data_IF_091882179127
#
_entry.id   IF_091882179127
#
_cell.length_a   1.000
_cell.length_b   1.000
_cell.length_c   1.000
_cell.angle_alpha   90.00
_cell.angle_beta   90.00
_cell.angle_gamma   90.00
#
_symmetry.space_group_name_H-M   'P 1'
#
loop_
_entity.id
_entity.type
_entity.pdbx_description
1 polymer ?
#
# COMPACT_ATOMS: atom_id res chain seq x y z
N UNK A 1 14.63 -0.80 7.67
CA UNK A 1 14.43 -0.72 6.08
C UNK A 1 13.70 -1.76 5.47
N UNK A 2 13.33 -1.82 4.26
CA UNK A 2 12.12 -2.38 3.67
C UNK A 2 13.27 -2.88 2.23
N UNK A 3 12.89 -4.06 1.98
CA UNK A 3 13.51 -4.39 0.34
C UNK A 3 12.33 -5.56 -0.07
N UNK A 4 12.11 -5.58 -1.67
CA UNK A 4 11.42 -6.56 -2.22
C UNK A 4 11.99 -7.72 -3.11
N UNK A 5 11.72 -8.87 -2.15
CA UNK A 5 12.38 -9.64 -2.78
C UNK A 5 11.07 -10.83 -3.42
N UNK A 6 11.49 -11.04 -4.64
CA UNK A 6 10.90 -11.74 -5.80
C UNK A 6 10.30 -13.24 -5.06
N UNK A 7 9.04 -13.58 -5.18
CA UNK A 7 8.18 -14.80 -4.95
C UNK A 7 9.01 -15.99 -5.57
N UNK A 8 8.83 -17.24 -5.24
CA UNK A 8 8.34 -18.57 -5.91
C UNK A 8 7.38 -18.81 -6.61
N UNK A 9 6.85 -17.79 -7.38
CA UNK A 9 5.51 -17.69 -8.52
C UNK A 9 5.99 -17.28 -10.07
N UNK A 10 4.81 -17.62 -10.47
CA UNK A 10 4.83 -17.32 -11.70
C UNK A 10 4.47 -15.41 -12.29
N UNK A 11 5.01 -14.85 -12.33
CA UNK A 11 4.74 -12.89 -13.42
C UNK A 11 3.61 -13.07 -13.89
N UNK A 12 3.15 -13.80 -14.88
CA UNK A 12 1.86 -13.86 -15.32
C UNK A 12 1.07 -14.61 -14.92
N UNK A 13 0.82 -15.23 -14.15
CA UNK A 13 -0.45 -15.65 -13.51
C UNK A 13 -1.16 -14.58 -12.44
N UNK A 14 -1.10 -13.42 -12.33
CA UNK A 14 -1.82 -12.18 -11.89
C UNK A 14 -3.46 -12.36 -11.93
N UNK A 15 -3.65 -11.83 -10.50
CA UNK A 15 -5.28 -11.62 -10.34
C UNK A 15 -5.01 -10.27 -9.70
N UNK A 16 -5.71 -9.27 -10.52
CA UNK A 16 -6.38 -8.14 -10.01
C UNK A 16 -7.91 -7.70 -9.71
N UNK A 17 -7.45 -7.31 -8.12
CA UNK A 17 -8.57 -6.98 -7.40
C UNK A 17 -9.84 -5.86 -8.38
N UNK A 18 -9.00 -4.96 -8.75
CA UNK A 18 -9.93 -3.60 -9.31
C UNK A 18 -10.70 -4.83 -10.78
N UNK A 19 -9.82 -5.47 -11.63
CA UNK A 19 -10.90 -6.14 -12.75
C UNK A 19 -11.93 -7.05 -12.45
N UNK A 20 -11.41 -8.10 -11.03
CA UNK A 20 -12.04 -9.24 -10.69
C UNK A 20 -13.56 -8.43 -10.34
N UNK A 21 -13.16 -7.43 -9.38
CA UNK A 21 -14.33 -6.29 -8.70
C UNK A 21 -15.39 -6.01 -10.04
N UNK A 22 -14.51 -5.36 -10.88
CA UNK A 22 -15.35 -4.94 -12.55
C UNK A 22 -16.24 -5.82 -12.80
N UNK A 23 -15.25 -7.63 -13.27
CA UNK A 23 -16.00 -8.23 -14.23
C UNK A 23 -16.95 -8.73 -13.56
N UNK A 24 -17.75 -8.82 -12.07
CA UNK A 24 -18.32 -9.20 -11.35
C UNK A 24 -19.43 -8.52 -10.98
N UNK A 25 -19.43 -7.18 -11.31
CA UNK A 25 -20.14 -6.18 -11.13
C UNK A 25 -21.05 -6.66 -12.78
N UNK A 26 -20.28 -6.66 -13.57
CA UNK A 26 -21.17 -7.06 -14.97
C UNK A 26 -21.66 -8.36 -14.82
N UNK A 27 -21.22 -9.09 -14.22
CA UNK A 27 -21.69 -10.18 -14.37
C UNK A 27 -22.86 -10.16 -13.37
N UNK A 28 -23.40 -9.53 -12.36
CA UNK A 28 -24.57 -9.12 -11.51
C UNK A 28 -25.42 -8.55 -12.29
N UNK A 29 -25.33 -7.46 -12.77
CA UNK A 29 -26.12 -7.05 -14.16
C UNK A 29 -26.99 -8.26 -15.03
N UNK A 30 -26.04 -8.98 -15.77
CA UNK A 30 -26.30 -9.52 -16.55
C UNK A 30 -27.00 -11.48 -15.73
N UNK A 31 -26.49 -11.15 -14.79
CA UNK A 31 -27.96 -12.18 -13.51
C UNK A 31 -29.30 -11.60 -13.46
N UNK A 32 -29.11 -10.33 -13.39
CA UNK A 32 -30.10 -9.99 -12.87
C UNK A 32 -31.46 -9.94 -14.34
N UNK A 33 -31.04 -9.84 -15.31
CA UNK A 33 -31.38 -9.73 -16.60
C UNK A 33 -31.77 -11.06 -16.73
N UNK A 34 -31.26 -12.08 -16.08
CA UNK A 34 -31.48 -13.24 -16.91
C UNK A 34 -32.74 -14.36 -15.54
N UNK A 35 -32.52 -13.42 -14.54
CA UNK A 35 -33.23 -13.96 -13.60
C UNK A 35 -35.03 -13.62 -13.99
N UNK A 36 -34.85 -12.10 -14.52
CA UNK A 36 -36.17 -11.66 -14.89
C UNK A 36 -36.70 -12.60 -16.19
N UNK A 37 -35.93 -13.28 -17.23
CA UNK A 37 -36.23 -13.73 -18.27
C UNK A 37 -36.63 -15.12 -17.52
N UNK A 38 -35.90 -15.56 -16.52
CA UNK A 38 -36.70 -16.90 -16.20
C UNK A 38 -38.25 -16.84 -15.71
N UNK A 39 -38.11 -15.76 -14.78
CA UNK A 39 -39.14 -15.38 -13.97
C UNK A 39 -40.18 -15.25 -15.16
N UNK A 40 -40.57 -15.00 -15.93
CA UNK A 40 -41.20 -14.65 -17.14
C UNK A 40 -41.40 -15.65 -18.14
N UNK A 41 -40.57 -16.65 -18.51
CA UNK A 41 -40.18 -18.03 -19.04
C UNK A 41 -41.11 -18.96 -18.30
N UNK A 42 -40.72 -19.25 -17.08
CA UNK A 42 -41.18 -20.65 -16.32
C UNK A 42 -41.98 -19.74 -14.90
N UNK A 43 -42.85 -18.67 -15.07
CA UNK A 43 -43.98 -18.34 -14.28
C UNK A 43 -43.49 -18.99 -12.94
N UNK A 44 -42.19 -18.15 -12.32
CA UNK A 44 -41.10 -18.14 -11.42
C UNK A 44 -40.90 -16.81 -10.29
N UNK A 45 -41.03 -17.17 -9.44
CA UNK A 45 -40.43 -15.43 -8.41
C UNK A 45 -39.56 -15.50 -7.65
N UNK A 46 -38.34 -14.78 -7.56
CA UNK A 46 -37.56 -14.91 -7.06
C UNK A 46 -37.15 -13.35 -6.04
N UNK A 47 -37.37 -13.32 -4.96
CA UNK A 47 -37.80 -12.10 -3.94
C UNK A 47 -36.06 -11.58 -3.65
N UNK A 48 -35.68 -10.71 -3.83
CA UNK A 48 -34.53 -10.54 -3.44
C UNK A 48 -34.21 -8.61 -3.50
N UNK A 49 -33.49 -8.15 -2.95
CA UNK A 49 -33.27 -6.25 -2.92
C UNK A 49 -32.87 -5.88 -3.43
N UNK A 50 -31.25 -4.55 -3.42
CA UNK A 50 -31.06 -3.73 -4.36
C UNK A 50 -30.24 -4.60 -5.02
N UNK A 51 -29.35 -6.01 -4.48
CA UNK A 51 -28.55 -6.90 -5.42
C UNK A 51 -28.72 -8.05 -5.09
N UNK A 52 -28.99 -8.86 -6.41
CA UNK A 52 -28.67 -10.22 -6.32
C UNK A 52 -27.06 -10.98 -5.51
N UNK A 53 -27.78 -12.09 -4.75
CA UNK A 53 -26.71 -12.62 -4.04
C UNK A 53 -26.68 -14.49 -4.35
N UNK A 54 -25.14 -15.11 -4.31
CA UNK A 54 -25.61 -16.55 -4.69
C UNK A 54 -26.45 -17.16 -3.93
N UNK A 55 -27.21 -16.58 -2.96
CA UNK A 55 -28.40 -17.38 -2.20
C UNK A 55 -29.45 -17.38 -2.90
N UNK A 56 -29.62 -16.07 -3.52
CA UNK A 56 -31.26 -15.90 -4.74
C UNK A 56 -30.86 -16.77 -6.08
N UNK A 57 -29.14 -16.75 -6.46
CA UNK A 57 -28.82 -17.75 -7.70
C UNK A 57 -29.22 -19.36 -7.30
N UNK A 58 -28.70 -19.74 -6.48
CA UNK A 58 -28.92 -21.18 -5.60
C UNK A 58 -30.81 -21.33 -5.48
N UNK A 59 -31.42 -20.40 -4.86
CA UNK A 59 -32.78 -20.54 -5.19
C UNK A 59 -33.82 -20.81 -5.86
N UNK A 60 -33.17 -20.30 -7.17
CA UNK A 60 -33.36 -20.26 -8.91
C UNK A 60 -33.05 -21.45 -9.46
N UNK A 61 -31.94 -21.67 -8.87
CA UNK A 61 -31.85 -23.16 -9.48
C UNK A 61 -32.20 -24.10 -8.83
N UNK A 62 -32.84 -24.05 -7.83
CA UNK A 62 -33.16 -25.05 -7.18
C UNK A 62 -35.22 -25.23 -7.83
N UNK A 63 -35.38 -24.02 -8.05
CA UNK A 63 -36.88 -24.09 -9.07
C UNK A 63 -36.69 -24.56 -10.19
N UNK A 64 -35.91 -24.29 -11.04
CA UNK A 64 -35.12 -24.90 -12.76
C UNK A 64 -35.39 -25.95 -12.38
N UNK A 65 -34.89 -26.85 -11.54
CA UNK A 65 -34.65 -28.34 -11.27
C UNK A 65 -35.53 -29.06 -10.66
N UNK A 66 -36.30 -28.21 -10.15
CA UNK A 66 -37.74 -29.11 -10.08
C UNK A 66 -38.58 -28.95 -10.90
N UNK A 67 -38.51 -27.87 -11.91
CA UNK A 67 -39.28 -27.88 -13.28
C UNK A 67 -38.57 -29.27 -13.95
N UNK A 68 -37.27 -29.29 -13.97
CA UNK A 68 -36.74 -30.34 -15.16
C UNK A 68 -37.73 -31.42 -14.40
N UNK A 69 -37.57 -31.97 -13.20
CA UNK A 69 -38.29 -33.14 -12.77
C UNK A 69 -39.95 -33.40 -13.13
N UNK A 70 -40.59 -31.87 -13.16
CA UNK A 70 -42.36 -32.05 -13.07
C UNK A 70 -42.53 -32.05 -14.60
N UNK A 71 -41.63 -31.80 -15.13
CA UNK A 71 -41.76 -31.62 -16.64
C UNK A 71 -41.11 -33.17 -17.62
N UNK A 72 -40.42 -34.13 -16.63
CA UNK A 72 -39.44 -35.19 -17.50
C UNK A 72 -38.10 -34.89 -18.02
N UNK A 73 -37.52 -33.62 -18.39
CA UNK A 73 -36.84 -33.19 -19.42
C UNK A 73 -35.37 -34.22 -18.51
N UNK A 74 -35.14 -34.95 -19.88
CA UNK A 74 -33.89 -35.57 -20.05
C UNK A 74 -32.81 -34.30 -20.65
N UNK A 75 -31.90 -34.10 -20.33
CA UNK A 75 -30.69 -33.12 -20.76
C UNK A 75 -30.28 -34.17 -21.91
N UNK A 76 -29.56 -33.42 -23.25
CA UNK A 76 -29.08 -34.38 -24.27
C UNK A 76 -27.56 -33.05 -24.57
N UNK A 77 -26.53 -33.83 -24.51
CA UNK A 77 -25.53 -33.74 -24.45
C UNK A 77 -24.39 -34.13 -25.95
N UNK A 78 -23.71 -33.63 -26.57
CA UNK A 78 -23.11 -33.72 -27.70
C UNK A 78 -23.41 -32.94 -29.26
N UNK A 79 -22.65 -32.45 -30.18
CA UNK A 79 -22.93 -32.14 -31.52
C UNK A 79 -24.60 -32.44 -32.01
N UNK A 80 -25.19 -31.80 -32.28
CA UNK A 80 -25.85 -32.02 -33.55
C UNK A 80 -27.07 -32.19 -32.57
N UNK A 81 -27.07 -32.01 -31.18
CA UNK A 81 -28.46 -32.56 -30.23
C UNK A 81 -29.04 -31.20 -30.07
N UNK A 82 -30.10 -31.16 -30.27
CA UNK A 82 -31.24 -29.53 -30.01
C UNK A 82 -31.46 -29.52 -28.42
N UNK A 83 -30.80 -28.74 -27.68
CA UNK A 83 -31.38 -28.74 -26.14
C UNK A 83 -32.30 -27.98 -26.04
N UNK A 84 -33.51 -28.24 -24.75
CA UNK A 84 -34.39 -27.54 -24.57
C UNK A 84 -34.31 -26.27 -24.18
N UNK A 85 -35.05 -24.94 -23.99
CA UNK A 85 -34.81 -24.09 -22.98
C UNK A 85 -34.61 -24.27 -21.57
N UNK A 86 -35.23 -24.97 -21.19
CA UNK A 86 -34.99 -25.01 -19.91
C UNK A 86 -33.93 -25.95 -19.65
N UNK A 87 -33.61 -26.41 -20.60
CA UNK A 87 -31.69 -27.46 -20.44
C UNK A 87 -30.96 -25.95 -20.48
N UNK A 88 -31.42 -25.35 -20.96
CA UNK A 88 -30.31 -24.14 -21.61
C UNK A 88 -30.11 -23.11 -20.74
N UNK A 89 -31.05 -22.62 -19.55
CA UNK A 89 -31.47 -22.46 -18.76
C UNK A 89 -30.79 -22.57 -17.39
N UNK A 90 -30.69 -23.34 -17.29
CA UNK A 90 -29.96 -24.44 -16.22
C UNK A 90 -28.22 -24.18 -16.31
N UNK A 91 -27.78 -24.50 -17.61
CA UNK A 91 -26.93 -24.27 -18.16
C UNK A 91 -25.76 -23.58 -17.74
N UNK A 92 -26.99 -21.96 -17.93
CA UNK A 92 -25.92 -20.70 -17.89
C UNK A 92 -26.19 -20.19 -16.44
N UNK A 93 -27.18 -20.73 -15.82
CA UNK A 93 -27.72 -20.26 -14.51
C UNK A 93 -25.74 -20.68 -13.71
N UNK A 94 -25.73 -21.96 -14.16
CA UNK A 94 -24.29 -22.75 -13.64
C UNK A 94 -23.62 -22.24 -13.87
N UNK A 95 -23.31 -21.91 -14.74
CA UNK A 95 -21.95 -20.98 -15.66
C UNK A 95 -21.92 -19.35 -15.13
N UNK A 96 -23.18 -19.10 -14.62
CA UNK A 96 -23.12 -18.22 -13.89
C UNK A 96 -22.76 -17.64 -11.98
N UNK A 97 -23.51 -19.07 -11.42
CA UNK A 97 -23.15 -19.67 -10.11
C UNK A 97 -21.47 -19.78 -10.21
N UNK A 98 -21.08 -20.31 -11.23
CA UNK A 98 -19.38 -21.03 -11.06
C UNK A 98 -18.93 -19.70 -11.34
N UNK A 99 -19.05 -18.98 -12.04
CA UNK A 99 -18.04 -17.24 -12.02
C UNK A 99 -18.22 -16.83 -11.20
N UNK A 100 -19.41 -16.87 -10.66
CA UNK A 100 -19.61 -15.59 -9.11
C UNK A 100 -19.09 -16.08 -7.67
N UNK A 101 -19.15 -17.40 -7.83
CA UNK A 101 -17.99 -18.67 -6.32
C UNK A 101 -16.70 -18.29 -6.66
N UNK A 102 -16.10 -18.04 -8.31
CA UNK A 102 -14.91 -17.67 -8.41
C UNK A 102 -14.04 -16.42 -8.61
N UNK A 103 -15.15 -15.22 -8.88
CA UNK A 103 -14.86 -13.94 -8.39
C UNK A 103 -15.07 -13.32 -6.65
N UNK A 104 -15.86 -14.41 -6.03
CA UNK A 104 -15.66 -14.55 -4.53
C UNK A 104 -14.29 -14.78 -3.80
N UNK A 105 -14.00 -16.08 -4.37
CA UNK A 105 -12.93 -16.39 -4.06
C UNK A 105 -11.86 -15.67 -4.33
N UNK A 106 -12.05 -15.05 -5.36
CA UNK A 106 -10.64 -14.05 -6.09
C UNK A 106 -10.53 -12.88 -4.87
N UNK A 107 -11.68 -12.61 -4.96
CA UNK A 107 -11.61 -11.27 -3.80
C UNK A 107 -11.57 -11.63 -2.82
N UNK A 108 -11.77 -12.74 -2.11
CA UNK A 108 -11.70 -12.90 -0.25
C UNK A 108 -10.06 -13.32 -0.55
N UNK A 109 -9.62 -14.25 -1.33
CA UNK A 109 -8.18 -14.29 -1.59
C UNK A 109 -6.78 -13.16 -1.58
N UNK A 110 -7.76 -11.72 -2.24
CA UNK A 110 -7.04 -10.77 -2.22
C UNK A 110 -6.97 -9.88 -1.19
N UNK A 111 -8.15 -10.00 -0.25
CA UNK A 111 -8.28 -9.70 1.15
C UNK A 111 -8.37 -7.94 1.00
N UNK A 112 -6.72 -7.18 1.77
CA UNK A 112 -6.77 -5.32 1.52
C UNK A 112 -6.01 -4.96 0.31
N UNK A 113 -5.08 -6.31 -0.10
CA UNK A 113 -4.53 -6.48 -1.52
C UNK A 113 -5.14 -6.41 -2.62
N UNK A 114 -4.32 -5.31 -3.36
CA UNK A 114 -4.11 -4.93 -4.72
C UNK A 114 -4.40 -6.49 -6.02
N UNK A 115 -3.86 -7.18 -5.95
CA UNK A 115 -3.14 -8.14 -6.72
C UNK A 115 -2.78 -9.47 -5.53
N UNK A 116 -2.56 -11.11 -6.04
CA UNK A 116 -2.16 -11.54 -6.05
C UNK A 116 -1.65 -12.74 -6.68
N UNK A 117 -1.04 -13.67 -6.73
CA UNK A 117 -0.60 -14.41 -7.91
C UNK A 117 -1.39 -15.81 -7.83
N UNK A 118 -1.64 -17.03 -8.48
CA UNK A 118 -2.20 -17.89 -8.37
C UNK A 118 -1.27 -19.23 -7.70
N UNK A 119 -0.07 -19.02 -8.50
CA UNK A 119 0.86 -19.64 -7.89
C UNK A 119 1.48 -19.63 -6.35
N UNK A 120 1.41 -18.34 -5.96
CA UNK A 120 1.53 -18.24 -4.35
C UNK A 120 0.82 -17.37 -4.09
N UNK A 121 -0.70 -17.79 -3.43
CA UNK A 121 -1.50 -16.76 -3.06
C UNK A 121 -1.20 -15.57 -2.26
N UNK A 122 -0.20 -15.46 -1.51
CA UNK A 122 0.64 -15.16 -0.74
C UNK A 122 1.28 -13.65 -1.28
N UNK A 123 2.07 -14.09 -2.13
CA UNK A 123 2.75 -13.34 -2.60
C UNK A 123 1.80 -11.79 -3.57
N UNK A 124 2.28 -10.68 -3.42
CA UNK A 124 2.06 -9.77 -4.34
C UNK A 124 2.54 -8.75 -5.39
N UNK A 125 1.74 -8.17 -6.55
CA UNK A 125 2.97 -8.08 -7.35
C UNK A 125 3.02 -6.24 -7.09
N UNK A 126 4.49 -6.05 -6.90
CA UNK A 126 4.75 -5.17 -6.37
C UNK A 126 6.09 -4.81 -8.06
N UNK A 127 6.06 -3.01 -7.85
CA UNK A 127 7.66 -2.63 -8.46
C UNK A 127 9.04 -3.10 -8.04
N UNK A 128 9.48 -4.19 -8.50
CA UNK A 128 11.05 -3.92 -8.43
C UNK A 128 12.28 -2.97 -8.52
N UNK A 129 13.04 -2.78 -6.82
CA UNK A 129 14.19 -1.76 -7.46
C UNK A 129 15.06 -2.01 -8.47
N UNK A 130 15.24 -3.35 -8.49
CA UNK A 130 16.03 -4.06 -9.74
C UNK A 130 14.94 -4.42 -11.16
N UNK A 131 14.43 -3.37 -12.09
CA UNK A 131 14.38 -3.68 -13.05
C UNK A 131 14.96 -3.00 -14.35
N UNK A 132 15.87 -4.03 -14.76
CA UNK A 132 16.81 -4.06 -15.66
C UNK A 132 16.38 -3.58 -17.01
N UNK A 133 15.32 -3.58 -17.49
CA UNK A 133 14.35 -3.24 -18.45
C UNK A 133 13.67 -1.66 -18.55
N UNK A 134 13.71 -1.13 -17.29
CA UNK A 134 12.99 0.30 -16.49
C UNK A 134 11.60 0.17 -17.08
N UNK A 135 11.10 -0.20 -17.43
CA UNK A 135 9.76 -0.76 -17.53
C UNK A 135 8.74 -0.49 -17.06
N UNK A 136 9.12 -0.63 -16.16
CA UNK A 136 8.14 -0.77 -14.42
C UNK A 136 7.41 -2.24 -14.29
N UNK A 137 8.02 -3.29 -14.82
CA UNK A 137 7.55 -4.57 -14.45
C UNK A 137 7.18 -4.60 -13.20
N UNK A 138 5.75 -5.43 -13.28
CA UNK A 138 5.23 -5.80 -12.10
C UNK A 138 5.89 -7.24 -11.38
N UNK A 139 6.07 -7.48 -10.46
CA UNK A 139 6.83 -9.46 -10.11
C UNK A 139 5.67 -9.07 -8.50
N UNK A 140 5.36 -10.75 -8.64
CA UNK A 140 5.11 -11.40 -7.50
C UNK A 140 6.20 -11.18 -6.20
N UNK A 141 5.78 -10.45 -5.12
CA UNK A 141 7.34 -10.38 -4.17
C UNK A 141 6.20 -10.06 -3.14
N UNK A 142 7.34 -10.21 -1.94
CA UNK A 142 7.24 -10.37 -0.81
C UNK A 142 8.47 -8.72 -0.29
N UNK A 143 7.57 -7.95 0.75
CA UNK A 143 8.11 -6.83 1.33
C UNK A 143 9.20 -7.28 2.79
N UNK A 144 10.31 -7.29 2.49
CA UNK A 144 11.03 -7.61 3.93
C UNK A 144 11.39 -6.72 4.41
N UNK A 145 11.09 -7.05 5.65
CA UNK A 145 11.71 -5.65 6.63
C UNK A 145 12.88 -6.16 7.51
N UNK A 146 13.98 -5.30 7.99
CA UNK A 146 14.79 -5.82 8.73
C UNK A 146 15.19 -4.69 9.97
N UNK A 147 15.03 -4.98 10.91
CA UNK A 147 15.38 -3.91 12.25
C UNK A 147 16.73 -4.48 12.33
N UNK A 148 17.97 -3.06 12.18
CA UNK A 148 19.09 -3.90 12.02
C UNK A 148 20.02 -2.66 13.03
N UNK A 149 20.75 -3.38 14.43
CA UNK A 149 21.63 -2.39 15.31
C UNK A 149 22.96 -3.17 15.05
N UNK A 150 23.53 -2.20 15.42
CA UNK A 150 25.31 -2.46 16.24
C UNK A 150 25.78 -3.68 14.36
N UNK A 151 25.22 -3.55 13.29
CA UNK A 151 25.34 -4.02 11.75
C UNK A 151 24.65 -5.78 11.86
N UNK A 152 23.78 -6.02 13.13
CA UNK A 152 23.43 -7.20 12.71
C UNK A 152 21.91 -6.78 12.64
N UNK A 153 21.14 -8.08 11.85
CA UNK A 153 19.85 -7.95 11.42
C UNK A 153 19.06 -8.59 13.06
N UNK A 154 18.61 -7.79 14.15
CA UNK A 154 17.99 -8.12 15.46
C UNK A 154 16.36 -8.16 14.81
N UNK A 155 15.58 -8.13 14.22
CA UNK A 155 14.30 -8.34 14.04
C UNK A 155 14.21 -8.18 12.28
N UNK A 156 13.33 -9.06 11.98
CA UNK A 156 12.44 -8.94 10.78
C UNK A 156 11.18 -9.61 10.87
N UNK A 157 10.36 -8.88 9.64
CA UNK A 157 9.41 -9.00 9.04
C UNK A 157 8.86 -9.26 7.62
N UNK A 158 7.99 -9.73 7.28
CA UNK A 158 7.22 -9.61 5.95
C UNK A 158 6.33 -9.29 5.59
N UNK A 159 5.71 -8.82 4.79
CA UNK A 159 4.38 -8.60 4.63
C UNK A 159 4.10 -7.99 2.76
N UNK A 160 3.16 -8.19 2.30
CA UNK A 160 2.46 -8.03 1.40
C UNK A 160 2.44 -7.00 0.73
N UNK A 161 2.83 -6.16 1.45
CA UNK A 161 2.79 -4.53 1.21
C UNK A 161 3.61 -3.93 0.11
N UNK A 162 3.49 -2.97 -1.34
CA UNK A 162 4.16 -2.91 -1.92
C UNK A 162 4.92 -1.07 -1.67
N UNK A 163 4.49 -0.90 -0.29
CA UNK A 163 5.22 0.31 0.45
C UNK A 163 5.49 0.33 2.20
N UNK A 164 6.11 1.05 2.27
CA UNK A 164 6.92 0.89 3.80
C UNK A 164 6.11 1.90 5.16
N UNK A 165 5.14 3.02 4.19
CA UNK A 165 4.50 3.55 4.99
C UNK A 165 3.58 3.00 6.09
N UNK A 166 3.08 1.29 5.71
CA UNK A 166 2.39 1.09 7.12
C UNK A 166 2.91 -0.30 7.56
N UNK A 167 4.01 -0.27 7.38
CA UNK A 167 4.88 -1.46 7.55
C UNK A 167 5.77 -1.20 9.04
N UNK A 168 5.82 0.47 9.33
CA UNK A 168 6.72 0.15 10.59
C UNK A 168 5.90 -0.14 11.84
N UNK A 169 4.52 0.17 12.27
CA UNK A 169 3.67 0.18 13.33
C UNK A 169 4.07 -1.25 13.58
N UNK A 170 3.41 -2.19 12.70
CA UNK A 170 3.80 -4.24 12.59
C UNK A 170 4.61 -4.31 13.20
N UNK A 171 5.52 -3.57 12.68
CA UNK A 171 7.54 -4.31 12.81
C UNK A 171 7.51 -3.93 14.13
N UNK A 172 7.63 -2.63 14.84
CA UNK A 172 7.82 -2.20 16.07
C UNK A 172 7.33 -2.96 17.33
N UNK A 173 5.91 -3.65 17.44
CA UNK A 173 5.14 -3.79 17.74
C UNK A 173 5.30 -5.58 17.89
N UNK A 174 5.50 -5.79 16.49
CA UNK A 174 6.29 -7.80 16.83
C UNK A 174 7.20 -7.37 17.24
N UNK A 175 8.08 -6.92 16.71
CA UNK A 175 9.60 -6.84 17.44
C UNK A 175 9.64 -6.36 19.50
N UNK A 176 9.28 -5.22 19.70
CA UNK A 176 8.90 -5.18 20.97
C UNK A 176 8.44 -6.63 21.65
N UNK A 177 7.05 -7.01 21.44
CA UNK A 177 6.94 -8.48 21.56
C UNK A 177 7.90 -9.37 21.98
N UNK A 178 8.71 -9.85 20.97
CA UNK A 178 9.16 -10.55 20.54
C UNK A 178 10.74 -10.74 21.65
N UNK A 179 10.85 -9.23 21.42
CA UNK A 179 12.51 -9.12 22.14
C UNK A 179 12.86 -8.79 23.40
N UNK A 180 11.36 -8.62 23.92
CA UNK A 180 10.96 -7.67 25.34
C UNK A 180 11.40 -6.46 25.56
N UNK A 181 12.36 -5.88 24.83
CA UNK A 181 12.55 -4.46 25.12
C UNK A 181 12.06 -3.05 24.04
N UNK A 182 12.52 -2.13 24.07
CA UNK A 182 12.32 -1.06 23.02
C UNK A 182 13.34 -0.22 22.52
N UNK A 183 13.28 0.19 21.11
CA UNK A 183 14.47 1.01 21.33
C UNK A 183 14.10 2.17 21.28
N UNK A 184 14.98 2.85 21.88
CA UNK A 184 14.50 4.62 22.05
C UNK A 184 14.78 5.55 20.79
N UNK A 185 15.71 5.15 19.84
CA UNK A 185 15.87 6.28 18.72
C UNK A 185 15.30 5.39 17.44
N UNK A 186 14.59 6.07 17.09
CA UNK A 186 13.88 4.87 15.62
C UNK A 186 14.66 5.90 14.15
N UNK A 187 15.50 5.02 13.33
CA UNK A 187 15.74 5.58 11.86
C UNK A 187 15.54 5.08 11.10
N UNK A 188 14.31 5.65 10.17
CA UNK A 188 14.27 4.85 8.93
C UNK A 188 14.66 6.02 7.61
N UNK A 189 13.85 5.29 6.28
CA UNK A 189 13.90 6.56 5.41
C UNK A 189 12.93 7.30 4.99
N UNK A 190 12.57 7.87 3.95
CA UNK A 190 11.81 8.37 3.47
C UNK A 190 10.15 7.85 2.85
N UNK A 191 10.59 6.15 2.92
CA UNK A 191 9.34 5.23 2.79
C UNK A 191 8.36 5.32 3.61
N UNK A 192 8.61 5.52 5.10
CA UNK A 192 8.12 5.32 6.49
C UNK A 192 7.61 6.78 6.91
N UNK A 193 7.83 7.41 6.15
CA UNK A 193 7.29 9.19 6.57
C UNK A 193 5.84 8.83 6.40
N UNK A 194 5.06 9.20 7.51
CA UNK A 194 3.57 9.08 8.22
C UNK A 194 3.07 9.82 9.40
N UNK A 195 2.46 10.79 9.25
CA UNK A 195 1.53 11.50 10.58
C UNK A 195 1.39 10.00 11.74
N UNK A 196 0.81 9.28 11.07
CA UNK A 196 0.59 7.62 11.67
C UNK A 196 1.87 7.48 12.89
N UNK A 197 2.89 7.10 11.93
CA UNK A 197 3.96 6.81 12.26
C UNK A 197 4.68 7.76 13.24
N UNK A 198 4.66 8.97 12.65
CA UNK A 198 4.89 10.17 13.92
C UNK A 198 4.27 9.93 15.36
N UNK A 199 2.78 10.18 15.21
CA UNK A 199 1.99 9.42 16.57
C UNK A 199 2.43 8.37 17.20
N UNK A 200 2.23 7.55 16.56
CA UNK A 200 2.71 6.28 17.02
C UNK A 200 3.99 6.07 17.94
N UNK A 201 5.27 6.51 17.48
CA UNK A 201 6.50 6.62 18.04
C UNK A 201 6.01 7.88 19.41
N UNK A 202 5.64 8.75 19.15
CA UNK A 202 5.33 10.08 20.27
C UNK A 202 5.15 9.34 21.54
N UNK A 203 3.92 8.59 20.97
CA UNK A 203 3.10 8.06 22.44
C UNK A 203 3.46 6.77 22.68
N UNK A 204 4.22 6.35 22.36
CA UNK A 204 5.59 4.93 22.63
C UNK A 204 6.63 5.40 23.54
N UNK A 205 7.19 6.65 23.43
CA UNK A 205 8.22 7.38 24.01
C UNK A 205 9.88 7.31 23.18
N UNK A 206 9.42 6.94 22.01
CA UNK A 206 10.54 6.64 20.52
C UNK A 206 10.42 8.26 20.17
N UNK A 207 11.92 7.94 20.02
CA UNK A 207 12.39 8.86 19.12
C UNK A 207 12.69 9.06 17.71
N UNK A 208 12.21 9.62 16.53
CA UNK A 208 11.78 9.47 15.44
C UNK A 208 13.39 10.30 14.58
N UNK A 209 13.93 9.48 13.92
CA UNK A 209 14.78 9.72 12.54
C UNK A 209 14.34 9.55 11.47
N UNK A 210 13.78 9.99 11.03
CA UNK A 210 12.92 9.77 9.44
C UNK A 210 12.96 10.69 8.71
N UNK A 211 13.35 10.02 7.44
CA UNK A 211 13.97 11.34 6.62
C UNK A 211 12.82 11.93 5.74
N UNK A 212 12.30 13.30 6.16
CA UNK A 212 10.88 13.47 4.94
C UNK A 212 11.11 13.29 3.74
N UNK A 213 10.03 13.32 2.74
CA UNK A 213 9.80 12.65 2.03
C UNK A 213 10.71 13.72 1.16
N UNK A 214 10.19 14.83 1.46
CA UNK A 214 10.60 16.24 0.56
C UNK A 214 12.22 16.70 0.53
N UNK A 215 12.78 15.94 1.80
CA UNK A 215 14.09 16.13 1.92
C UNK A 215 15.24 16.73 0.88
N UNK A 216 15.52 15.84 -0.16
CA UNK A 216 16.17 15.97 -1.38
C UNK A 216 15.38 17.34 -2.09
N UNK A 217 13.81 16.91 -2.62
CA UNK A 217 13.68 17.51 -3.46
C UNK A 217 13.41 19.38 -3.14
N UNK A 218 13.74 19.62 -1.49
CA UNK A 218 13.42 20.80 -0.92
C UNK A 218 14.44 21.56 -1.81
N UNK A 219 15.85 20.77 -1.61
CA UNK A 219 17.18 21.56 -2.04
C UNK A 219 16.83 22.17 -3.72
N UNK A 220 16.30 21.89 -4.18
CA UNK A 220 16.27 22.08 -5.66
C UNK A 220 15.59 23.37 -5.77
N UNK A 221 15.90 23.77 -6.26
CA UNK A 221 15.39 25.31 -7.33
C UNK A 221 14.25 25.89 -7.59
N UNK A 222 13.84 24.30 -8.12
CA UNK A 222 12.22 24.08 -8.40
C UNK A 222 11.15 24.21 -7.34
N UNK A 223 11.44 23.45 -6.38
CA UNK A 223 10.88 23.08 -5.09
C UNK A 223 10.86 24.97 -4.68
N UNK A 224 11.65 25.24 -4.44
CA UNK A 224 11.92 26.60 -3.52
C UNK A 224 11.49 27.79 -4.07
N UNK A 225 11.23 27.53 -5.49
CA UNK A 225 10.53 29.04 -6.39
C UNK A 225 9.13 28.65 -6.93
N UNK A 226 8.76 27.22 -6.32
CA UNK A 226 6.89 26.87 -6.52
C UNK A 226 6.42 27.46 -5.74
N UNK A 227 5.55 28.79 -5.80
CA UNK A 227 5.12 29.75 -5.14
C UNK A 227 3.41 29.24 -4.89
N UNK A 228 3.32 27.84 -5.17
CA UNK A 228 2.04 27.47 -4.92
C UNK A 228 2.29 26.02 -3.89
N UNK A 229 3.17 26.12 -3.34
CA UNK A 229 3.66 25.16 -2.23
C UNK A 229 3.09 25.65 -0.78
N UNK A 230 2.56 25.34 0.20
CA UNK A 230 2.17 25.61 1.17
C UNK A 230 4.08 25.64 2.53
N UNK A 231 5.17 24.94 1.69
CA UNK A 231 6.10 25.63 2.23
C UNK A 231 7.11 26.18 1.97
N UNK A 232 6.17 27.58 0.81
CA UNK A 232 6.96 28.43 0.60
C UNK A 232 5.99 29.47 0.61
N UNK A 233 4.60 29.43 1.61
CA UNK A 233 4.18 30.63 1.69
C UNK A 233 4.45 30.93 3.04
N UNK A 234 4.17 32.33 3.19
CA UNK A 234 4.56 33.21 4.86
C UNK A 234 2.89 32.37 5.64
N UNK A 235 3.65 32.04 7.04
CA UNK A 235 2.27 31.12 7.66
C UNK A 235 2.16 32.09 8.83
N UNK A 236 1.16 32.98 9.54
CA UNK A 236 1.29 33.66 10.59
C UNK A 236 0.27 33.07 11.95
N UNK A 237 1.35 32.28 12.34
CA UNK A 237 0.47 31.26 13.58
C UNK A 237 -0.93 32.09 14.40
N UNK A 238 -0.22 34.01 15.18
CA UNK A 238 -1.33 34.00 15.79
C UNK A 238 -2.73 34.24 15.03
N UNK A 239 -2.69 34.19 13.97
CA UNK A 239 -3.80 34.31 12.78
C UNK A 239 -4.62 33.49 12.32
N UNK A 240 -3.08 32.34 12.67
CA UNK A 240 -3.95 31.09 12.02
C UNK A 240 -4.04 31.08 10.14
N UNK A 241 -3.11 32.29 9.40
CA UNK A 241 -3.44 32.67 8.09
C UNK A 241 -2.03 31.95 6.99
N UNK A 242 -2.07 31.78 6.03
CA UNK A 242 -0.96 31.98 5.02
C UNK A 242 -1.47 33.12 4.21
N UNK A 243 -0.05 33.74 3.74
CA UNK A 243 -0.11 34.76 2.61
C UNK A 243 0.33 34.25 1.66
N UNK A 244 -0.22 34.08 0.45
CA UNK A 244 0.52 33.69 -0.71
C UNK A 244 1.67 35.03 -1.48
N UNK A 245 2.06 34.88 -2.84
CA UNK A 245 2.96 35.77 -3.36
C UNK A 245 2.37 36.63 -3.69
N UNK A 246 1.34 36.86 -3.93
CA UNK A 246 0.22 38.44 -4.65
C UNK A 246 -0.01 38.75 -3.07
N UNK A 247 0.35 38.77 -1.81
CA UNK A 247 0.09 39.17 -0.47
C UNK A 247 -1.47 38.97 -0.29
N UNK A 248 -1.86 38.29 -0.73
CA UNK A 248 -3.56 37.61 -0.67
C UNK A 248 -3.52 36.83 0.68
N UNK A 249 -4.73 36.73 1.56
CA UNK A 249 -4.32 36.17 2.60
C UNK A 249 -5.07 34.81 2.59
N UNK A 250 -4.83 33.56 2.75
CA UNK A 250 -5.51 32.51 3.00
C UNK A 250 -6.36 31.94 4.12
N UNK A 251 -7.10 32.08 4.48
CA UNK A 251 -7.67 31.79 5.73
C UNK A 251 -8.61 30.16 6.23
N UNK A 252 -8.36 29.96 7.12
CA UNK A 252 -8.86 28.50 7.29
C UNK A 252 -10.13 28.53 6.95
N UNK A 253 -10.95 27.42 6.13
CA UNK A 253 -12.19 27.71 5.43
C UNK A 253 -13.01 26.01 6.05
N UNK A 254 -12.47 25.23 6.25
CA UNK A 254 -13.12 24.10 6.90
C UNK A 254 -11.94 22.77 7.27
N UNK A 255 -12.60 22.29 8.27
CA UNK A 255 -11.44 21.13 8.84
C UNK A 255 -11.96 19.89 8.11
N UNK A 256 -11.63 19.03 7.33
CA UNK A 256 -11.75 18.02 6.51
C UNK A 256 -11.11 16.58 7.42
N UNK A 257 -11.59 15.60 7.88
CA UNK A 257 -11.07 14.08 8.44
C UNK A 257 -11.02 13.32 7.48
N UNK A 258 -9.50 12.69 7.47
CA UNK A 258 -9.47 11.61 6.52
C UNK A 258 -8.65 10.21 6.88
N UNK A 259 -9.90 9.06 6.51
CA UNK A 259 -9.23 8.34 7.47
C UNK A 259 -8.80 7.28 6.75
N UNK A 260 -7.21 6.69 6.81
CA UNK A 260 -6.43 5.93 6.35
C UNK A 260 -6.96 4.52 6.29
N UNK A 261 -6.40 3.46 5.72
CA UNK A 261 -6.52 2.14 5.31
C UNK A 261 -6.29 1.31 6.48
N UNK A 262 -5.75 1.83 7.68
CA UNK A 262 -5.29 1.41 8.73
C UNK A 262 -6.05 1.97 9.68
N UNK A 263 -7.25 2.80 9.31
CA UNK A 263 -8.20 3.33 10.31
C UNK A 263 -7.26 4.24 11.19
N UNK A 264 -6.22 4.66 10.79
CA UNK A 264 -5.82 6.24 11.45
C UNK A 264 -7.00 6.92 10.88
N UNK A 265 -7.28 8.51 11.74
CA UNK A 265 -7.94 9.52 11.39
C UNK A 265 -6.98 10.47 11.50
N UNK A 266 -6.76 11.09 10.29
CA UNK A 266 -5.80 12.65 10.09
C UNK A 266 -6.33 13.65 10.32
N UNK A 267 -6.27 14.99 10.34
CA UNK A 267 -6.78 16.18 10.78
C UNK A 267 -6.27 16.92 9.57
N UNK A 268 -7.14 17.51 8.34
CA UNK A 268 -6.42 18.63 7.60
C UNK A 268 -7.51 19.82 7.22
N UNK A 269 -6.54 20.96 8.15
CA UNK A 269 -6.96 22.21 7.75
C UNK A 269 -7.25 22.68 6.45
N UNK A 270 -8.37 22.83 5.98
CA UNK A 270 -8.30 23.47 4.42
C UNK A 270 -8.19 25.15 4.57
N UNK A 271 -7.48 26.10 3.54
CA UNK A 271 -7.36 27.45 3.56
C UNK A 271 -7.98 27.77 2.45
N UNK A 272 -8.36 28.72 2.11
CA UNK A 272 -8.91 29.01 0.83
C UNK A 272 -8.74 30.83 0.74
N UNK A 273 -8.18 31.18 -0.31
CA UNK A 273 -7.57 32.10 -0.52
C UNK A 273 -8.86 33.07 -0.54
N UNK A 274 -8.83 34.28 -0.04
CA UNK A 274 -10.23 35.32 -0.24
C UNK A 274 -10.66 35.76 -1.63
N UNK A 275 -9.29 36.25 -2.89
CA UNK A 275 -9.71 36.44 -3.87
C UNK A 275 -8.21 35.96 -4.92
N UNK A 276 -8.75 35.37 -5.84
CA UNK A 276 -7.87 34.88 -7.05
C UNK A 276 -7.59 35.61 -8.73
N UNK A 277 -8.60 36.91 -8.60
CA UNK A 277 -9.50 37.11 -9.82
C UNK A 277 -8.35 38.03 -10.39
N UNK A 278 -8.15 38.44 -11.47
CA UNK A 278 -6.77 39.42 -12.22
C UNK A 278 -5.63 38.67 -11.51
N UNK A 279 -5.10 37.64 -10.56
CA UNK A 279 -4.27 37.50 -10.18
C UNK A 279 -2.92 36.91 -11.16
N UNK A 280 -1.56 38.03 -11.06
CA UNK A 280 -0.25 37.65 -12.24
C UNK A 280 0.30 36.46 -12.10
N UNK A 281 -0.09 35.76 -10.71
CA UNK A 281 1.18 34.51 -10.58
C UNK A 281 -0.42 33.62 -10.55
N UNK A 282 -1.12 33.23 -11.49
CA UNK A 282 -2.28 32.19 -11.13
C UNK A 282 -1.76 30.84 -11.60
N UNK A 283 -1.41 31.21 -13.01
CA UNK A 283 -0.52 30.09 -13.36
C UNK A 283 0.39 29.44 -12.66
N UNK A 284 1.30 30.07 -11.92
CA UNK A 284 2.34 29.31 -11.51
C UNK A 284 1.79 29.07 -9.86
N UNK A 285 0.65 29.24 -9.49
CA UNK A 285 0.24 29.24 -8.19
C UNK A 285 -0.60 27.52 -8.02
N UNK A 286 -1.46 28.15 -8.92
CA UNK A 286 -2.72 27.00 -9.04
C UNK A 286 -2.39 25.96 -10.37
N UNK A 287 -1.67 24.96 -10.17
CA UNK A 287 -1.79 23.76 -10.83
C UNK A 287 -2.67 22.86 -10.40
N UNK A 288 -2.98 22.13 -12.21
CA UNK A 288 -3.68 20.91 -12.14
C UNK A 288 -4.70 20.50 -13.56
N UNK A 289 -3.95 20.25 -13.94
CA UNK A 289 -4.04 20.27 -15.67
C UNK A 289 -5.47 19.31 -16.01
N UNK A 290 -5.81 18.81 -15.16
CA UNK A 290 -6.74 17.53 -15.33
C UNK A 290 -8.53 18.25 -14.26
N UNK A 291 -8.50 19.64 -14.26
CA UNK A 291 -9.47 19.70 -13.34
C UNK A 291 -10.25 20.73 -14.65
N UNK A 292 -11.95 20.43 -14.14
CA UNK A 292 -12.61 20.74 -15.33
C UNK A 292 -13.14 22.37 -15.30
N UNK A 293 -12.58 22.67 -14.19
CA UNK A 293 -12.98 24.13 -13.65
C UNK A 293 -11.91 24.91 -14.43
N UNK A 294 -12.55 26.19 -15.15
CA UNK A 294 -11.30 26.71 -16.14
C UNK A 294 -10.95 27.44 -14.69
N UNK A 295 -9.50 27.71 -15.48
CA UNK A 295 -8.50 28.25 -14.32
C UNK A 295 -8.44 29.62 -14.11
N UNK A 296 -9.38 30.50 -14.51
CA UNK A 296 -9.88 31.68 -14.68
C UNK A 296 -10.99 31.70 -13.41
N UNK A 297 -11.56 30.70 -12.92
CA UNK A 297 -12.42 30.53 -12.06
C UNK A 297 -12.11 30.11 -11.04
N UNK A 298 -10.77 29.40 -10.79
CA UNK A 298 -10.44 28.72 -9.28
C UNK A 298 -9.60 29.88 -8.75
N UNK A 299 -10.46 29.24 -7.63
CA UNK A 299 -9.55 29.69 -6.52
C UNK A 299 -8.67 29.14 -5.50
N UNK A 300 -7.10 29.52 -5.19
CA UNK A 300 -6.00 28.93 -4.69
C UNK A 300 -6.97 28.22 -3.20
N UNK A 301 -6.48 27.11 -2.84
CA UNK A 301 -7.00 26.24 -1.53
C UNK A 301 -5.31 25.85 -1.08
N UNK A 302 -5.15 25.25 0.35
CA UNK A 302 -4.48 24.41 0.81
C UNK A 302 -4.71 23.40 1.81
N UNK A 303 -4.18 22.28 1.73
CA UNK A 303 -4.74 21.11 2.99
C UNK A 303 -3.70 21.29 3.30
N UNK A 304 -3.36 21.67 4.92
CA UNK A 304 -2.42 21.64 5.91
C UNK A 304 -2.60 20.66 7.15
N UNK A 305 -2.35 19.37 7.19
CA UNK A 305 -2.23 18.58 8.01
C UNK A 305 -0.89 18.72 9.11
N UNK A 306 -1.51 20.12 10.06
CA UNK A 306 -0.84 20.43 11.18
C UNK A 306 0.14 19.48 12.15
N UNK A 307 -0.71 19.03 12.47
CA UNK A 307 0.22 17.45 13.10
C UNK A 307 1.05 16.84 12.42
N UNK A 308 1.17 16.71 11.06
CA UNK A 308 2.10 16.11 10.13
C UNK A 308 3.40 16.81 9.66
N UNK A 309 2.93 18.43 9.90
CA UNK A 309 3.89 18.99 9.80
C UNK A 309 4.89 19.58 11.02
N UNK A 310 4.11 19.80 11.83
CA UNK A 310 4.79 19.96 13.33
C UNK A 310 6.20 19.02 12.82
N UNK A 311 5.38 17.38 12.69
CA UNK A 311 6.57 16.13 13.00
C UNK A 311 7.55 15.82 12.12
N UNK A 312 7.16 16.58 10.76
CA UNK A 312 8.08 16.44 9.68
C UNK A 312 9.43 17.52 9.77
N UNK A 313 8.68 18.44 10.61
CA UNK A 313 9.77 20.06 11.16
C UNK A 313 10.56 19.12 12.38
N UNK A 314 10.32 18.93 13.59
CA UNK A 314 11.10 18.17 14.04
C UNK A 314 11.91 17.05 13.90
N UNK A 315 11.63 16.17 13.15
CA UNK A 315 12.55 15.24 12.44
C UNK A 315 13.67 16.09 11.65
N UNK A 316 12.88 16.96 10.61
CA UNK A 316 13.79 17.70 9.95
C UNK A 316 14.88 18.26 10.57
N UNK A 317 14.49 18.89 11.96
CA UNK A 317 16.40 19.36 12.75
C UNK A 317 16.77 18.59 13.45
N UNK A 318 16.07 17.13 13.87
CA UNK A 318 16.65 16.37 14.58
C UNK A 318 17.77 15.20 13.23
N UNK A 319 17.23 15.07 12.10
CA UNK A 319 17.96 14.61 11.29
C UNK A 319 19.55 15.10 11.00
N UNK A 320 19.21 16.82 10.83
CA UNK A 320 20.45 17.70 10.39
C UNK A 320 21.51 17.83 11.89
N UNK A 321 21.05 17.49 13.49
CA UNK A 321 21.70 17.26 14.12
C UNK A 321 23.16 16.50 14.37
N UNK A 322 24.18 16.73 14.67
CA UNK A 322 25.26 15.81 15.11
C UNK A 322 24.60 14.08 15.20
N UNK A 323 23.88 14.41 15.94
CA UNK A 323 23.54 13.34 16.51
C UNK A 323 22.58 12.30 15.17
N UNK A 324 22.14 13.10 14.73
CA UNK A 324 20.91 12.63 13.20
C UNK A 324 21.66 12.51 11.95
N UNK A 325 23.08 13.09 11.78
CA UNK A 325 23.74 12.98 10.76
C UNK A 325 24.58 11.16 11.17
N UNK A 326 25.06 11.15 12.39
CA UNK A 326 25.49 9.55 12.81
C UNK A 326 24.64 8.96 12.53
N UNK A 327 23.35 9.05 12.94
CA UNK A 327 22.50 7.81 12.63
C UNK A 327 21.86 7.60 11.10
N UNK A 328 21.78 8.59 10.50
CA UNK A 328 21.62 8.44 9.00
C UNK A 328 22.83 7.62 8.33
N UNK A 329 24.25 8.13 8.23
CA UNK A 329 25.70 7.51 8.41
C UNK A 329 25.10 5.95 8.34
N UNK A 330 25.31 5.81 9.67
CA UNK A 330 24.86 4.26 10.16
C UNK A 330 23.53 3.28 9.71
N UNK A 331 22.59 4.24 9.11
CA UNK A 331 21.58 3.59 8.97
C UNK A 331 21.99 3.04 7.30
N UNK A 332 22.67 4.16 6.38
CA UNK A 332 22.51 3.88 4.99
C UNK A 332 23.82 3.21 4.85
N UNK A 333 24.61 3.06 5.99
CA UNK A 333 25.92 1.55 5.67
C UNK A 333 25.29 0.48 6.63
N UNK A 334 24.48 -0.07 7.31
CA UNK A 334 23.84 -1.00 8.19
C UNK A 334 22.88 -1.60 7.13
N UNK A 335 21.78 -0.77 7.29
CA UNK A 335 20.45 -1.04 6.99
C UNK A 335 20.38 -1.63 4.85
N UNK A 336 21.49 -0.78 4.30
CA UNK A 336 21.57 -0.73 2.67
C UNK A 336 22.45 -1.58 2.41
N UNK A 337 23.56 -1.96 3.36
CA UNK A 337 24.69 -2.86 3.34
C UNK A 337 24.17 -4.45 3.86
N UNK A 338 22.99 -4.93 4.50
CA UNK A 338 22.55 -6.00 5.14
C UNK A 338 22.00 -6.52 3.70
N UNK A 339 20.74 -5.73 2.59
CA UNK A 339 20.25 -5.75 1.84
C UNK A 339 21.67 -5.91 0.65
N UNK A 340 22.21 -5.30 0.69
CA UNK A 340 23.50 -5.98 0.05
C UNK A 340 24.50 -6.97 -0.11
N UNK A 341 24.60 -7.38 1.12
CA UNK A 341 25.19 -8.90 1.78
C UNK A 341 23.75 -9.73 1.15
N UNK A 342 22.90 -9.59 1.14
CA UNK A 342 21.79 -10.60 1.19
C UNK A 342 21.69 -10.85 -0.41
N UNK A 343 21.43 -9.47 -1.64
CA UNK A 343 21.40 -9.91 -2.84
C UNK A 343 22.17 -9.52 -3.72
N UNK A 344 23.30 -9.35 -3.29
CA UNK A 344 24.71 -9.49 -4.01
C UNK A 344 25.66 -10.33 -3.49
N UNK A 345 25.87 -10.34 -2.09
CA UNK A 345 27.07 -11.21 -1.92
C UNK A 345 26.50 -13.06 -1.78
N UNK A 346 25.37 -13.04 -1.32
CA UNK A 346 24.51 -14.12 -1.26
C UNK A 346 23.96 -14.79 -2.32
N UNK A 347 23.51 -13.96 -3.26
CA UNK A 347 22.88 -13.93 -4.74
C UNK A 347 21.18 -14.27 -4.59
N UNK A 348 20.77 -13.85 -3.45
CA UNK A 348 19.58 -14.31 -3.25
C UNK A 348 18.62 -12.86 -3.78
N UNK A 349 17.89 -13.11 -4.39
CA UNK A 349 17.08 -12.19 -5.41
C UNK A 349 15.63 -12.61 -5.57
N UNK A 350 15.34 -13.95 -5.40
CA UNK A 350 14.22 -14.44 -5.15
C UNK A 350 14.18 -15.87 -4.17
N UNK A 351 13.01 -16.23 -3.60
CA UNK A 351 12.51 -16.96 -2.56
C UNK A 351 12.63 -18.40 -3.39
N UNK A 352 12.56 -19.68 -2.42
CA UNK A 352 12.40 -20.56 -3.17
C UNK A 352 11.10 -21.95 -2.65
N UNK A 353 10.69 -20.31 -1.57
CA UNK A 353 9.37 -21.33 -0.85
C UNK A 353 8.51 -20.28 -1.28
N UNK A 354 6.79 -20.83 -0.98
CA UNK A 354 5.85 -20.56 -1.23
C UNK A 354 4.73 -20.26 0.09
N UNK A 355 4.53 -19.19 0.21
CA UNK A 355 3.56 -18.88 1.22
C UNK A 355 4.10 -18.33 2.83
N UNK A 356 3.54 -17.10 3.11
CA UNK A 356 3.99 -16.43 4.21
C UNK A 356 4.85 -17.27 5.21
N UNK A 357 4.40 -18.35 5.58
CA UNK A 357 5.44 -18.71 7.15
C UNK A 357 6.66 -19.25 6.46
N UNK A 358 6.80 -19.69 5.41
CA UNK A 358 7.64 -20.41 4.90
C UNK A 358 8.76 -19.34 3.93
N UNK A 359 8.22 -18.42 3.85
CA UNK A 359 9.05 -17.24 3.31
C UNK A 359 9.72 -16.64 4.38
N UNK A 360 8.78 -16.21 5.47
CA UNK A 360 9.55 -15.80 6.87
C UNK A 360 10.60 -16.82 7.32
N UNK A 361 10.56 -18.04 7.51
CA UNK A 361 11.33 -19.32 7.94
C UNK A 361 12.80 -18.82 6.70
N UNK A 362 12.49 -18.78 5.57
CA UNK A 362 13.81 -18.49 4.79
C UNK A 362 14.11 -17.18 5.14
N UNK A 363 13.44 -16.53 5.40
CA UNK A 363 14.58 -15.01 5.57
C UNK A 363 15.06 -15.23 6.94
N UNK A 364 14.67 -15.71 7.76
CA UNK A 364 15.07 -15.82 9.28
C UNK A 364 16.53 -17.01 8.74
N UNK A 365 16.40 -17.80 8.19
CA UNK A 365 17.60 -18.49 8.12
C UNK A 365 18.98 -17.45 7.62
N UNK A 366 18.61 -16.60 6.27
CA UNK A 366 19.30 -15.85 5.91
C UNK A 366 19.73 -15.42 6.83
N UNK A 367 18.96 -14.32 7.40
CA UNK A 367 19.55 -12.92 8.33
C UNK A 367 20.34 -13.91 9.28
N UNK A 368 20.32 -14.62 9.83
CA UNK A 368 21.17 -15.77 10.91
C UNK A 368 22.20 -16.03 10.11
N UNK A 369 22.58 -16.66 8.80
CA UNK A 369 23.78 -16.95 7.89
C UNK A 369 24.38 -15.77 7.92
N UNK A 370 23.62 -14.47 7.98
CA UNK A 370 24.74 -12.96 7.58
C UNK A 370 24.93 -12.42 8.54
N UNK A 371 24.49 -12.52 9.93
CA UNK A 371 24.55 -12.39 10.76
C UNK A 371 26.18 -13.01 11.52
N UNK A 372 26.17 -14.63 11.24
CA UNK A 372 26.78 -15.65 11.58
C UNK A 372 28.15 -15.14 10.56
N UNK A 373 28.41 -14.73 9.43
CA UNK A 373 29.18 -14.27 8.87
C UNK A 373 29.94 -13.22 8.97
N UNK A 374 29.33 -12.19 9.61
CA UNK A 374 29.53 -10.34 10.20
C UNK A 374 30.16 -11.02 11.51
N UNK A 375 29.36 -11.44 12.10
CA UNK A 375 30.57 -11.87 13.56
C UNK A 375 31.74 -12.74 13.29
N UNK A 376 31.84 -13.61 12.10
CA UNK A 376 32.79 -14.22 11.90
C UNK A 376 34.11 -13.23 11.23
N UNK A 377 33.61 -12.67 10.48
CA UNK A 377 34.60 -11.67 9.88
C UNK A 377 34.70 -10.37 11.02
N UNK A 378 34.44 -9.90 11.79
CA UNK A 378 34.43 -9.30 13.08
C UNK A 378 35.51 -9.81 14.08
N UNK A 379 35.19 -10.97 14.51
CA UNK A 379 36.34 -11.48 14.75
C UNK A 379 37.53 -11.94 14.28
N UNK A 380 37.89 -12.09 12.81
CA UNK A 380 38.78 -12.04 11.96
C UNK A 380 39.78 -10.42 11.94
N UNK A 381 39.15 -9.75 11.84
CA UNK A 381 39.73 -8.37 11.74
C UNK A 381 39.87 -7.55 13.29
N UNK A 382 39.68 -8.80 14.35
CA UNK A 382 39.28 -8.13 15.89
C UNK A 382 38.55 -6.76 16.37
N UNK A 383 37.25 -6.84 15.63
CA UNK A 383 36.74 -5.54 15.52
C UNK A 383 35.50 -6.14 16.42
N UNK A 384 35.16 -6.94 17.18
CA UNK A 384 34.48 -7.28 17.72
C UNK A 384 34.18 -6.12 19.21
N UNK A 385 32.91 -6.20 19.52
CA UNK A 385 32.82 -5.03 20.33
C UNK A 385 32.79 -3.36 20.03
N UNK A 386 33.59 -2.83 18.96
CA UNK A 386 33.67 -1.96 18.07
C UNK A 386 32.42 -1.46 17.20
N UNK A 387 31.98 0.10 17.36
CA UNK A 387 30.73 0.18 16.48
C UNK A 387 31.95 0.89 15.66
N UNK A 388 30.74 0.77 14.78
CA UNK A 388 31.03 1.35 13.06
C UNK A 388 31.80 2.71 13.10
N UNK A 389 31.23 3.48 13.52
CA UNK A 389 31.49 5.12 14.34
C UNK A 389 31.11 5.25 15.68
N UNK A 390 31.94 5.69 16.27
CA UNK A 390 32.10 5.51 18.05
C UNK A 390 31.50 7.22 17.99
N UNK A 391 30.51 6.74 18.79
CA UNK A 391 30.12 8.27 19.24
C UNK A 391 31.09 9.16 20.41
N UNK A 392 31.90 10.00 19.65
CA UNK A 392 32.66 10.98 20.31
C UNK A 392 32.15 11.58 21.53
N UNK A 393 32.50 10.16 22.79
CA UNK A 393 32.32 11.58 23.84
C UNK A 393 32.91 12.37 23.86
N UNK A 394 31.70 13.50 24.27
CA UNK A 394 31.69 14.99 24.53
C UNK A 394 32.94 15.35 25.84
#
# INVERSE_FOLDING_TARGET
>A
DGTKIEAAANKYTFVWKKAVTKNQAKLLIKLADFVAECEQLYDLRIVYGSTIKISHVKKLRKKLYALKQSENVVFVHGAGKRKTPLQKSIETLEGYLCRLKEYNQKIHICGERNSYSKTDHDATFMRMKEDAMGNGQLKPAYNLQHGIDSEYTTWLTIGPQPTDTTTLIPFLKDAQEHLKFKYKNITADAGYESEENYVFLEANGQISYIKPANYEISKTRKYRNDIGRIENMEYHAESDIYICRNGKKLKADHVRHSKSKTGYVSKKTIYKCEDCSGCPYKNDCIKGNNCKTPLEERTKTLQAAKTFLKYRQEDLERILSDKGILFRINRSIQAEGSFGDLKQDMGFRRYVSKGTSKVLAESILLAMARNINKLHNKIQKGRTGTHLFPVKSA
#
